data_IF_655703917058
#
_entry.id   IF_655703917058
#
_cell.length_a   1.000
_cell.length_b   1.000
_cell.length_c   1.000
_cell.angle_alpha   90.00
_cell.angle_beta   90.00
_cell.angle_gamma   90.00
#
_symmetry.space_group_name_H-M   'P 1'
#
loop_
_entity.id
_entity.type
_entity.pdbx_description
1 polymer ?
#
# COMPACT_ATOMS: atom_id res chain seq x y z
N UNK A 1 -10.59 -18.35 12.69
CA UNK A 1 -9.16 -17.19 12.17
C UNK A 1 -8.77 -16.58 11.94
N UNK A 2 -8.49 -15.31 12.53
CA UNK A 2 -8.26 -14.18 11.64
C UNK A 2 -6.88 -14.08 11.40
N UNK A 3 -6.30 -13.69 10.33
CA UNK A 3 -5.09 -13.52 9.40
C UNK A 3 -5.11 -12.57 8.72
N UNK A 4 -3.84 -11.91 8.12
CA UNK A 4 -3.80 -11.17 6.88
C UNK A 4 -2.74 -12.31 6.31
N UNK A 5 -2.27 -13.27 6.37
CA UNK A 5 -0.64 -14.29 5.40
C UNK A 5 -2.01 -14.66 4.82
N UNK A 6 -1.93 -13.98 3.46
CA UNK A 6 -2.43 -14.52 2.32
C UNK A 6 -1.94 -15.98 2.11
N UNK A 7 -0.75 -16.17 1.71
CA UNK A 7 -0.28 -17.53 1.56
C UNK A 7 -0.89 -18.73 2.11
N UNK A 8 -1.03 -18.38 3.83
CA UNK A 8 -1.39 -19.27 4.71
C UNK A 8 -3.11 -19.36 4.66
N UNK A 9 -3.94 -18.18 4.26
CA UNK A 9 -5.51 -18.33 4.37
C UNK A 9 -5.34 -19.61 2.86
N UNK A 10 -4.34 -19.12 1.50
CA UNK A 10 -4.45 -20.02 0.71
C UNK A 10 -4.57 -21.60 0.74
N UNK A 11 -3.63 -22.21 1.41
CA UNK A 11 -3.40 -23.56 1.60
C UNK A 11 -4.04 -23.78 2.99
N UNK A 12 -4.88 -23.15 3.54
CA UNK A 12 -5.33 -23.55 5.04
C UNK A 12 -6.88 -23.73 5.24
N UNK A 13 -7.04 -22.26 4.27
CA UNK A 13 -8.56 -21.89 4.80
C UNK A 13 -9.73 -22.55 3.06
N UNK A 14 -10.72 -23.14 3.41
CA UNK A 14 -11.77 -23.77 2.70
C UNK A 14 -12.76 -22.19 2.52
N UNK A 15 -12.98 -21.82 3.11
CA UNK A 15 -13.79 -21.01 3.65
C UNK A 15 -13.67 -19.66 4.10
N UNK A 16 -13.89 -18.06 3.41
CA UNK A 16 -13.40 -16.94 3.59
C UNK A 16 -14.40 -16.23 4.29
N UNK A 17 -14.54 -15.67 5.53
CA UNK A 17 -15.29 -14.59 5.83
C UNK A 17 -14.86 -13.32 5.90
N UNK A 18 -15.69 -12.21 5.04
CA UNK A 18 -15.36 -11.06 5.00
C UNK A 18 -16.31 -10.11 5.60
N UNK A 19 -15.63 -9.09 6.44
CA UNK A 19 -16.23 -8.23 7.25
C UNK A 19 -16.09 -6.72 6.19
N UNK A 20 -16.87 -5.94 4.95
CA UNK A 20 -16.67 -5.06 4.62
C UNK A 20 -18.07 -4.10 4.91
N UNK A 21 -17.66 -2.98 5.58
CA UNK A 21 -19.25 -1.76 5.34
C UNK A 21 -20.19 -2.28 6.40
N UNK A 22 -19.49 -3.07 7.99
CA UNK A 22 -20.63 -3.66 8.85
C UNK A 22 -21.40 -4.85 7.73
N UNK A 23 -21.13 -5.19 6.52
CA UNK A 23 -21.83 -6.49 6.23
C UNK A 23 -20.97 -8.16 6.15
N UNK A 24 -20.95 -8.98 6.64
CA UNK A 24 -20.85 -9.92 6.42
C UNK A 24 -20.79 -11.01 5.22
N UNK A 25 -20.31 -10.99 3.74
CA UNK A 25 -19.60 -11.83 3.42
C UNK A 25 -19.05 -13.24 3.57
N UNK A 26 -19.36 -14.23 2.75
CA UNK A 26 -19.21 -15.43 2.71
C UNK A 26 -18.60 -15.86 1.56
N UNK A 27 -17.53 -17.02 1.69
CA UNK A 27 -17.21 -17.02 0.22
C UNK A 27 -16.50 -18.91 0.51
N UNK A 28 -17.05 -19.60 -0.32
CA UNK A 28 -16.80 -20.94 0.15
C UNK A 28 -15.28 -21.20 -0.89
N UNK A 29 -14.13 -20.75 -0.66
CA UNK A 29 -13.07 -20.76 -1.49
C UNK A 29 -12.14 -20.65 -0.71
N UNK A 30 -10.77 -21.14 -1.25
CA UNK A 30 -9.46 -20.50 -0.61
C UNK A 30 -9.23 -18.90 -1.09
N UNK A 31 -8.01 -18.25 -0.48
CA UNK A 31 -8.24 -16.50 -0.88
C UNK A 31 -7.83 -16.29 -2.49
N UNK A 32 -7.34 -17.50 -3.46
CA UNK A 32 -7.12 -17.19 -4.76
C UNK A 32 -8.74 -16.78 -5.49
N UNK A 33 -9.27 -17.97 -4.63
CA UNK A 33 -10.92 -17.91 -5.42
C UNK A 33 -11.73 -16.49 -4.78
N UNK A 34 -11.74 -16.45 -3.30
CA UNK A 34 -11.88 -15.42 -2.75
C UNK A 34 -11.98 -14.01 -3.50
N UNK A 35 -10.59 -13.43 -4.24
CA UNK A 35 -10.21 -12.67 -4.75
C UNK A 35 -10.95 -12.52 -6.09
N UNK A 36 -10.95 -13.74 -6.57
CA UNK A 36 -11.95 -13.61 -8.10
C UNK A 36 -13.23 -13.33 -7.76
N UNK A 37 -13.62 -13.69 -6.71
CA UNK A 37 -15.74 -13.80 -6.27
C UNK A 37 -15.13 -11.90 -5.63
N UNK A 38 -14.81 -11.47 -5.04
CA UNK A 38 -14.97 -10.44 -4.45
C UNK A 38 -14.48 -9.67 -5.52
N UNK A 39 -13.82 -8.81 -6.80
CA UNK A 39 -13.65 -8.43 -7.82
C UNK A 39 -14.89 -8.35 -8.73
N UNK A 40 -15.98 -10.05 -8.70
CA UNK A 40 -17.25 -9.88 -9.46
C UNK A 40 -18.38 -9.44 -8.68
N UNK A 41 -18.08 -9.51 -7.03
CA UNK A 41 -19.05 -8.84 -6.55
C UNK A 41 -19.23 -7.01 -6.53
N UNK A 42 -17.61 -6.89 -6.89
CA UNK A 42 -17.36 -5.06 -6.37
C UNK A 42 -18.17 -4.79 -8.00
N UNK A 43 -17.62 -5.59 -9.05
CA UNK A 43 -18.19 -5.05 -10.65
C UNK A 43 -19.78 -4.92 -10.61
N UNK A 44 -20.38 -6.53 -9.83
CA UNK A 44 -21.86 -6.09 -10.01
C UNK A 44 -22.29 -5.27 -9.29
N UNK A 45 -21.83 -4.97 -7.76
CA UNK A 45 -21.86 -3.58 -7.04
C UNK A 45 -22.08 -2.07 -8.24
N UNK A 46 -21.57 -2.53 -8.47
CA UNK A 46 -20.68 -1.29 -9.38
C UNK A 46 -21.90 -1.06 -10.51
N UNK A 47 -22.14 -2.09 -10.96
CA UNK A 47 -22.78 -1.95 -12.51
C UNK A 47 -24.91 -1.78 -11.91
N UNK A 48 -25.01 -2.25 -10.71
CA UNK A 48 -26.26 -2.04 -10.05
C UNK A 48 -26.13 -0.73 -9.63
N UNK A 49 -25.23 -0.09 -9.53
CA UNK A 49 -25.42 1.71 -8.23
C UNK A 49 -25.19 2.32 -10.16
N UNK A 50 -24.39 2.31 -10.75
CA UNK A 50 -24.23 2.90 -12.38
C UNK A 50 -25.79 2.98 -12.99
N UNK A 51 -26.62 1.94 -13.20
CA UNK A 51 -27.97 1.38 -13.21
C UNK A 51 -29.41 2.43 -12.47
N UNK A 52 -28.79 2.28 -11.11
CA UNK A 52 -29.90 3.32 -10.03
C UNK A 52 -29.06 4.61 -10.44
N UNK A 53 -28.42 5.23 -10.85
CA UNK A 53 -27.86 6.27 -11.25
C UNK A 53 -28.33 6.88 -12.73
N UNK A 54 -28.51 6.17 -13.02
CA UNK A 54 -29.26 6.43 -14.82
C UNK A 54 -30.84 6.08 -14.26
N UNK A 55 -31.36 5.72 -13.92
CA UNK A 55 -32.54 6.12 -13.56
C UNK A 55 -33.07 6.90 -12.35
N UNK A 56 -32.20 7.50 -11.69
CA UNK A 56 -32.38 8.56 -11.00
C UNK A 56 -32.51 9.63 -12.03
N UNK A 57 -31.68 10.11 -12.56
CA UNK A 57 -31.41 10.86 -13.71
C UNK A 57 -32.65 11.14 -14.36
N UNK A 58 -33.18 9.89 -14.91
CA UNK A 58 -34.61 10.18 -15.63
C UNK A 58 -35.45 10.61 -15.39
N UNK A 59 -36.02 9.89 -13.73
CA UNK A 59 -37.05 10.61 -12.70
C UNK A 59 -36.74 11.96 -11.91
N UNK A 60 -35.55 12.40 -12.06
CA UNK A 60 -35.08 13.72 -11.88
C UNK A 60 -35.40 14.68 -12.95
N UNK A 61 -35.11 14.34 -13.83
CA UNK A 61 -35.51 15.39 -15.43
C UNK A 61 -37.16 14.93 -15.20
N UNK A 62 -38.28 14.00 -15.21
CA UNK A 62 -39.09 13.77 -15.24
C UNK A 62 -39.74 14.44 -13.77
N UNK A 63 -39.17 15.07 -12.66
CA UNK A 63 -39.45 15.84 -11.72
C UNK A 63 -39.40 17.22 -11.90
N UNK A 64 -38.45 17.51 -12.50
CA UNK A 64 -38.41 18.77 -13.33
C UNK A 64 -39.42 19.29 -14.07
N UNK A 65 -40.11 18.60 -14.99
CA UNK A 65 -40.72 19.14 -16.10
C UNK A 65 -42.00 19.21 -15.60
N UNK A 66 -42.39 19.58 -14.07
CA UNK A 66 -43.69 19.74 -13.22
C UNK A 66 -44.38 18.38 -13.28
N UNK A 67 -45.12 18.76 -11.94
CA UNK A 67 -46.07 17.51 -12.02
C UNK A 67 -47.54 17.87 -12.40
N UNK A 68 -47.69 17.65 -13.47
CA UNK A 68 -49.06 18.36 -14.13
C UNK A 68 -50.63 17.66 -13.95
N UNK A 69 -50.54 15.85 -13.00
CA UNK A 69 -51.76 14.93 -13.08
C UNK A 69 -52.20 14.87 -11.15
N UNK A 70 -52.78 14.78 -10.81
CA UNK A 70 -53.22 14.15 -9.23
C UNK A 70 -53.83 13.15 -9.90
N UNK A 71 -52.45 12.00 -9.22
CA UNK A 71 -52.97 10.46 -9.35
C UNK A 71 -52.42 9.57 -8.79
N UNK A 72 -53.14 8.44 -8.23
CA UNK A 72 -52.14 7.51 -7.30
C UNK A 72 -51.13 7.00 -8.29
N UNK A 73 -50.72 6.25 -9.61
CA UNK A 73 -49.72 6.38 -10.02
C UNK A 73 -48.18 6.99 -9.34
N UNK A 74 -48.74 8.58 -9.39
CA UNK A 74 -47.95 9.40 -9.60
C UNK A 74 -47.06 9.43 -8.03
N UNK A 75 -48.08 9.19 -7.11
CA UNK A 75 -47.74 8.75 -5.77
C UNK A 75 -46.27 8.02 -5.63
N UNK A 76 -46.83 7.28 -6.20
CA UNK A 76 -45.95 5.45 -6.13
C UNK A 76 -44.55 5.92 -6.70
N UNK A 77 -44.75 6.31 -7.98
CA UNK A 77 -43.66 7.22 -8.93
C UNK A 77 -42.17 8.33 -7.77
N UNK A 78 -43.31 9.17 -7.28
CA UNK A 78 -42.80 9.93 -6.23
C UNK A 78 -41.69 9.36 -4.86
N UNK A 79 -42.56 8.66 -4.25
CA UNK A 79 -41.91 7.48 -3.24
C UNK A 79 -40.94 6.52 -3.66
N UNK A 80 -41.08 6.31 -5.23
CA UNK A 80 -40.03 5.20 -5.69
C UNK A 80 -38.49 6.27 -5.83
N UNK A 81 -38.87 7.53 -6.40
CA UNK A 81 -37.74 8.42 -6.40
C UNK A 81 -37.22 8.54 -5.35
N UNK A 82 -37.85 8.59 -3.75
CA UNK A 82 -37.81 8.99 -2.50
C UNK A 82 -36.71 7.82 -2.55
N UNK A 83 -36.83 6.92 -2.61
CA UNK A 83 -36.33 5.38 -2.04
C UNK A 83 -34.75 5.46 -3.00
N UNK A 84 -34.96 5.93 -3.94
CA UNK A 84 -33.63 5.84 -5.01
C UNK A 84 -32.74 6.65 -4.95
N UNK A 85 -33.45 7.82 -3.97
CA UNK A 85 -32.93 9.26 -3.52
C UNK A 85 -31.96 8.88 -1.95
N UNK A 86 -32.67 7.68 -1.29
CA UNK A 86 -31.90 7.62 0.06
C UNK A 86 -31.32 6.77 -0.18
N UNK A 87 -31.25 5.70 -0.99
CA UNK A 87 -30.71 4.67 -1.47
C UNK A 87 -29.00 4.65 -1.02
N UNK A 88 -28.34 4.17 0.14
CA UNK A 88 -26.88 4.89 0.15
C UNK A 88 -25.90 4.03 -1.25
N UNK A 89 -25.55 4.31 -2.15
CA UNK A 89 -25.17 3.64 -3.19
C UNK A 89 -23.59 3.48 -2.80
N UNK A 90 -22.84 2.20 -2.97
CA UNK A 90 -21.25 1.77 -3.23
C UNK A 90 -20.64 3.15 -3.12
N UNK A 91 -19.20 3.75 -1.83
CA UNK A 91 -18.28 4.72 -2.43
C UNK A 91 -17.85 3.91 -3.12
N UNK A 92 -18.27 4.96 -4.29
CA UNK A 92 -16.84 4.80 -5.38
C UNK A 92 -15.60 5.29 -5.67
N UNK A 93 -14.60 4.23 -4.68
CA UNK A 93 -13.47 4.39 -4.53
C UNK A 93 -13.05 4.88 -6.09
N UNK A 94 -12.92 6.08 -6.53
CA UNK A 94 -11.76 6.34 -7.88
C UNK A 94 -11.27 5.78 -7.94
N UNK A 95 -10.50 4.52 -8.44
CA UNK A 95 -8.98 4.10 -9.22
C UNK A 95 -8.34 5.14 -9.55
N UNK A 96 -8.12 6.03 -9.09
CA UNK A 96 -6.86 6.94 -9.94
C UNK A 96 -5.82 6.31 -9.46
N UNK A 97 -5.34 5.60 -10.35
CA UNK A 97 -3.98 5.20 -10.60
C UNK A 97 -2.96 5.78 -10.39
N UNK A 98 -1.90 4.89 -9.24
CA UNK A 98 -0.89 5.65 -8.63
C UNK A 98 0.23 5.73 -9.86
N UNK A 99 0.36 6.85 -11.05
CA UNK A 99 1.89 6.46 -11.43
C UNK A 99 2.57 7.98 -10.37
N UNK A 100 3.67 7.19 -9.81
CA UNK A 100 4.38 8.11 -9.34
C UNK A 100 5.67 8.88 -10.39
N UNK A 101 5.65 9.64 -10.54
CA UNK A 101 7.19 10.27 -11.09
C UNK A 101 8.21 10.16 -9.93
N UNK A 102 9.14 9.46 -10.32
CA UNK A 102 10.24 9.06 -9.51
C UNK A 102 11.44 10.65 -9.53
N UNK A 103 11.85 11.12 -8.64
CA UNK A 103 13.04 12.27 -9.16
C UNK A 103 14.11 11.68 -9.42
N UNK A 104 14.92 11.95 -10.51
CA UNK A 104 15.95 11.53 -11.42
C UNK A 104 16.91 11.06 -10.41
N UNK A 105 17.14 9.57 -10.66
CA UNK A 105 18.63 8.81 -10.42
C UNK A 105 19.25 9.12 -11.24
N UNK A 106 20.97 9.50 -10.70
CA UNK A 106 21.71 10.00 -10.91
C UNK A 106 22.55 8.67 -11.25
N UNK A 107 23.98 8.42 -12.01
CA UNK A 107 24.68 7.25 -12.73
C UNK A 107 25.00 6.46 -11.15
N UNK A 108 25.34 6.78 -10.22
CA UNK A 108 26.11 6.48 -8.88
C UNK A 108 24.24 6.22 -8.33
N UNK A 109 23.92 4.82 -7.53
CA UNK A 109 22.87 4.83 -7.10
C UNK A 109 23.45 4.17 -5.56
N UNK A 110 23.69 3.25 -5.44
CA UNK A 110 24.20 2.66 -4.05
C UNK A 110 24.91 1.33 -4.06
N UNK A 111 25.96 1.80 -3.65
CA UNK A 111 27.25 0.92 -3.71
C UNK A 111 27.63 0.35 -2.37
N UNK A 112 27.65 -1.31 -2.25
CA UNK A 112 28.01 -1.39 -1.17
C UNK A 112 29.44 -2.54 -1.41
N UNK A 113 30.79 -2.41 -0.34
CA UNK A 113 32.23 -2.57 -1.07
C UNK A 113 32.23 -3.52 0.25
N UNK A 114 32.38 -4.83 -0.02
CA UNK A 114 33.63 -5.47 1.44
C UNK A 114 32.55 -5.27 2.82
N UNK A 115 31.41 -4.94 2.51
CA UNK A 115 30.84 -4.58 4.04
C UNK A 115 30.46 -5.58 4.79
N UNK A 116 31.01 -5.99 6.24
CA UNK A 116 30.67 -6.36 7.20
C UNK A 116 30.43 -6.15 8.39
N UNK A 117 29.24 -6.95 8.94
CA UNK A 117 28.90 -6.15 10.57
C UNK A 117 28.11 -7.13 11.11
N UNK A 118 29.06 -7.16 12.58
CA UNK A 118 29.03 -8.35 13.88
C UNK A 118 28.40 -7.35 14.98
N UNK A 119 27.97 -8.19 16.18
CA UNK A 119 27.43 -7.71 17.58
C UNK A 119 28.01 -8.84 17.99
N UNK A 120 29.01 -8.34 19.20
CA UNK A 120 29.33 -9.11 19.88
C UNK A 120 30.13 -10.89 19.20
N UNK A 121 29.82 -11.61 19.96
CA UNK A 121 30.30 -13.24 19.01
C UNK A 121 29.03 -13.32 17.59
N UNK A 122 28.61 -12.75 17.61
CA UNK A 122 27.93 -12.85 16.43
C UNK A 122 28.13 -11.95 15.07
N UNK A 123 28.55 -12.58 14.11
CA UNK A 123 29.35 -11.96 12.65
C UNK A 123 27.49 -12.36 11.79
N UNK A 124 27.12 -10.72 11.37
CA UNK A 124 25.85 -10.97 10.60
C UNK A 124 25.70 -11.27 9.03
N UNK A 125 26.51 -10.06 8.97
CA UNK A 125 27.36 -9.46 7.63
C UNK A 125 28.79 -9.50 7.29
N UNK A 126 28.98 -10.59 6.06
CA UNK A 126 30.60 -11.03 6.12
C UNK A 126 30.69 -10.85 4.55
N UNK A 127 31.88 -9.68 4.10
CA UNK A 127 32.52 -9.51 3.25
C UNK A 127 31.35 -9.19 2.08
N UNK A 128 30.15 -8.36 2.25
CA UNK A 128 28.97 -8.84 1.65
C UNK A 128 29.43 -7.14 0.39
N UNK A 129 29.40 -7.36 -0.99
CA UNK A 129 29.51 -6.45 -1.88
C UNK A 129 28.28 -6.41 -3.22
N UNK A 130 27.62 -5.72 -3.66
CA UNK A 130 26.77 -5.27 -4.49
C UNK A 130 26.50 -4.05 -4.85
N UNK A 131 26.50 -3.59 -6.26
CA UNK A 131 26.24 -2.47 -6.58
C UNK A 131 24.71 -2.11 -7.09
N UNK A 132 23.58 -1.79 -6.40
CA UNK A 132 21.93 -1.81 -6.77
C UNK A 132 21.97 -0.72 -8.03
N UNK A 133 21.28 -1.04 -9.07
CA UNK A 133 20.75 -0.63 -10.62
C UNK A 133 19.67 0.00 -10.35
N UNK A 134 19.74 0.72 -11.39
CA UNK A 134 18.23 1.77 -11.26
C UNK A 134 16.89 1.10 -11.29
N UNK A 135 16.76 0.02 -11.81
CA UNK A 135 15.46 -0.59 -12.13
C UNK A 135 15.21 -1.79 -10.98
N UNK A 136 16.61 -2.19 -9.81
CA UNK A 136 16.60 -3.22 -9.12
C UNK A 136 15.86 -3.22 -8.24
N UNK A 137 14.96 -4.13 -7.79
CA UNK A 137 13.46 -4.47 -7.12
C UNK A 137 14.61 -5.32 -6.53
N UNK A 138 15.04 -5.55 -5.26
CA UNK A 138 15.10 -6.44 -4.58
C UNK A 138 14.68 -7.20 -3.20
N UNK A 139 14.32 -8.53 -3.26
CA UNK A 139 14.10 -9.32 -1.82
C UNK A 139 14.55 -9.65 -1.28
N UNK A 140 14.97 -9.49 0.35
CA UNK A 140 15.70 -10.34 1.44
C UNK A 140 15.16 -11.18 2.34
N UNK A 141 14.92 -12.35 2.00
CA UNK A 141 14.52 -13.52 2.95
C UNK A 141 15.50 -14.23 3.75
N UNK A 142 14.89 -14.56 4.97
CA UNK A 142 15.86 -15.33 5.78
C UNK A 142 15.38 -15.40 7.52
N UNK A 143 15.98 -16.08 8.02
CA UNK A 143 15.42 -16.25 9.47
C UNK A 143 15.44 -15.22 10.45
N UNK A 144 14.64 -15.05 11.35
CA UNK A 144 14.44 -13.49 12.02
C UNK A 144 15.84 -13.10 12.80
N UNK A 145 16.57 -12.63 13.14
CA UNK A 145 18.11 -12.05 13.52
C UNK A 145 19.08 -12.52 12.74
N UNK A 146 18.83 -12.85 11.43
CA UNK A 146 19.96 -12.92 10.61
C UNK A 146 20.76 -12.00 10.15
N UNK A 147 20.08 -10.40 10.48
CA UNK A 147 20.64 -9.49 9.64
C UNK A 147 20.20 -8.29 8.59
N UNK A 148 18.58 -9.05 8.34
CA UNK A 148 17.98 -8.02 7.17
C UNK A 148 18.11 -7.06 7.84
N UNK A 149 17.56 -6.38 8.86
CA UNK A 149 16.92 -5.08 9.64
C UNK A 149 18.22 -4.12 9.63
N UNK A 150 19.72 -5.10 9.73
CA UNK A 150 20.94 -4.53 10.14
C UNK A 150 21.10 -3.80 8.79
N UNK A 151 21.50 -4.58 7.58
CA UNK A 151 21.33 -4.40 6.14
C UNK A 151 20.71 -3.02 5.89
N UNK A 152 19.78 -2.71 6.27
CA UNK A 152 18.67 -1.67 6.02
C UNK A 152 18.99 -0.57 6.47
N UNK A 153 19.45 -0.63 7.77
CA UNK A 153 19.80 0.44 8.43
C UNK A 153 21.46 0.86 8.18
N UNK A 154 22.10 -0.20 7.78
CA UNK A 154 23.80 0.59 7.25
C UNK A 154 23.29 1.06 6.05
N UNK A 155 22.37 0.66 4.82
CA UNK A 155 21.99 1.53 3.99
C UNK A 155 21.63 2.87 3.86
N UNK A 156 20.84 3.09 4.58
CA UNK A 156 20.28 4.20 5.97
C UNK A 156 21.31 5.09 5.96
N UNK A 157 22.47 5.01 6.07
CA UNK A 157 23.61 5.86 7.14
C UNK A 157 23.35 5.30 8.83
N UNK A 158 22.31 5.10 9.11
CA UNK A 158 21.84 4.24 11.01
C UNK A 158 22.82 4.09 11.58
N UNK A 159 23.50 2.87 11.00
CA UNK A 159 23.93 2.10 11.24
C UNK A 159 25.96 1.55 10.32
N UNK A 160 26.85 1.84 10.89
CA UNK A 160 28.14 1.79 10.37
C UNK A 160 28.84 0.79 10.17
N UNK A 161 29.02 -0.10 8.96
CA UNK A 161 29.45 -1.15 8.53
C UNK A 161 30.89 -1.18 9.76
N UNK A 162 31.22 -2.52 10.67
CA UNK A 162 32.47 -2.77 10.82
C UNK A 162 33.92 -2.40 10.15
N UNK A 163 33.62 -3.53 8.56
CA UNK A 163 34.41 -3.45 7.75
C UNK A 163 33.70 -2.87 6.29
N UNK A 164 34.43 -2.42 5.05
CA UNK A 164 33.83 -2.20 3.72
C UNK A 164 33.43 -0.91 4.09
N UNK A 165 32.86 -0.24 2.46
CA UNK A 165 32.28 0.62 2.93
C UNK A 165 30.79 0.99 1.87
N UNK A 166 30.20 2.00 2.20
CA UNK A 166 28.78 2.34 1.18
C UNK A 166 28.74 3.70 0.33
N UNK A 167 28.56 3.49 -0.54
CA UNK A 167 28.26 4.85 -1.27
C UNK A 167 26.86 4.52 -1.52
N UNK A 168 26.69 6.11 -1.32
CA UNK A 168 25.30 6.61 -1.96
C UNK A 168 25.35 7.65 -2.82
N UNK A 169 24.74 7.78 -3.97
CA UNK A 169 24.66 8.61 -5.14
C UNK A 169 24.14 10.26 -4.64
N UNK A 170 24.78 10.93 -4.34
CA UNK A 170 23.97 12.36 -4.43
C UNK A 170 22.68 12.78 -4.69
N UNK A 171 22.22 12.13 -5.98
CA UNK A 171 20.97 12.37 -6.15
C UNK A 171 19.45 10.90 -5.72
N UNK A 172 20.25 10.51 -4.81
CA UNK A 172 19.27 9.26 -4.09
C UNK A 172 18.65 9.50 -2.88
N UNK A 173 17.46 9.50 -3.30
CA UNK A 173 16.09 9.93 -2.10
C UNK A 173 16.14 8.90 -1.78
N UNK A 174 16.17 7.79 -0.34
CA UNK A 174 15.32 7.02 0.00
C UNK A 174 14.16 7.21 0.89
N UNK A 175 12.99 6.73 0.57
CA UNK A 175 12.43 6.41 1.31
C UNK A 175 11.93 4.83 2.57
N UNK A 176 12.18 5.21 3.74
CA UNK A 176 12.38 4.13 4.70
C UNK A 176 11.40 3.88 5.27
N UNK A 177 10.52 2.71 5.51
CA UNK A 177 9.50 2.08 6.09
C UNK A 177 10.01 1.31 7.06
N UNK A 178 9.95 1.61 8.21
CA UNK A 178 10.57 1.04 9.41
C UNK A 178 9.60 -0.57 9.73
N UNK A 179 9.91 -1.40 10.37
CA UNK A 179 9.20 -2.45 10.91
C UNK A 179 8.75 -1.37 12.49
N UNK A 180 9.33 -0.77 13.02
CA UNK A 180 8.77 -0.06 14.12
C UNK A 180 8.05 0.98 13.52
N UNK A 181 7.12 1.86 14.72
CA UNK A 181 6.48 2.86 13.74
C UNK A 181 7.23 4.15 14.76
N UNK A 182 6.91 5.17 13.83
CA UNK A 182 7.52 6.66 14.29
C UNK A 182 5.99 7.34 15.73
N UNK A 183 6.52 7.31 16.63
CA UNK A 183 5.97 7.94 17.67
C UNK A 183 4.94 8.97 16.92
N UNK A 184 3.43 8.32 16.47
CA UNK A 184 2.56 9.55 16.20
C UNK A 184 1.76 10.42 17.02
N UNK A 185 2.53 11.00 17.84
CA UNK A 185 1.75 11.74 19.16
C UNK A 185 1.47 12.66 19.14
N UNK A 186 0.50 13.41 19.00
CA UNK A 186 0.05 15.06 18.94
C UNK A 186 -1.28 15.21 18.83
N UNK A 187 -2.13 16.64 18.91
CA UNK A 187 -3.39 17.00 18.15
C UNK A 187 -3.13 17.36 16.98
N UNK A 188 -2.29 17.03 16.25
CA UNK A 188 -2.34 17.63 14.84
C UNK A 188 -3.47 16.20 13.72
N UNK A 189 -4.11 17.16 13.30
CA UNK A 189 -4.91 16.24 12.13
C UNK A 189 -4.12 15.60 11.47
N UNK A 190 -4.85 14.70 10.66
CA UNK A 190 -4.29 13.58 9.68
C UNK A 190 -3.77 14.37 8.34
N UNK A 191 -4.76 15.01 8.06
CA UNK A 191 -4.29 16.10 6.55
C UNK A 191 -3.23 16.88 6.83
N UNK A 192 -3.41 17.35 8.18
CA UNK A 192 -2.14 18.58 8.37
C UNK A 192 -1.20 17.82 8.17
N UNK A 193 -0.79 16.65 9.18
CA UNK A 193 0.88 15.69 9.12
C UNK A 193 0.83 15.60 7.70
N UNK A 194 0.26 14.78 6.72
CA UNK A 194 0.69 14.77 5.47
C UNK A 194 0.82 15.93 4.72
N UNK A 195 0.26 17.33 5.23
CA UNK A 195 0.29 18.65 4.50
C UNK A 195 2.08 18.79 4.74
N UNK A 196 2.42 18.56 6.04
CA UNK A 196 3.66 19.16 6.41
C UNK A 196 4.72 18.63 5.70
N UNK A 197 4.29 17.16 5.20
CA UNK A 197 5.34 16.47 4.23
C UNK A 197 5.70 17.09 2.66
N UNK A 198 3.96 17.22 2.10
CA UNK A 198 3.63 17.95 0.67
C UNK A 198 2.25 17.99 0.67
N UNK A 199 2.12 19.27 0.72
CA UNK A 199 0.53 19.26 -0.35
C UNK A 199 0.39 18.83 -1.43
N UNK A 200 1.04 18.56 -2.34
CA UNK A 200 1.09 17.90 -3.80
C UNK A 200 1.75 16.68 -3.81
N UNK A 201 1.72 15.78 -4.72
CA UNK A 201 2.72 14.72 -5.12
C UNK A 201 2.21 14.87 -6.97
N UNK A 202 3.56 15.02 -7.49
CA UNK A 202 3.51 14.33 -9.21
C UNK A 202 2.97 13.26 -9.47
N UNK A 203 2.06 12.58 -9.92
CA UNK A 203 2.04 11.67 -10.62
C UNK A 203 1.75 11.59 -12.21
N UNK A 204 1.76 10.14 -13.25
CA UNK A 204 1.93 10.70 -14.67
C UNK A 204 0.96 11.20 -15.09
N UNK A 205 -1.00 11.31 -14.22
CA UNK A 205 -1.71 12.14 -14.82
C UNK A 205 -2.37 13.41 -14.25
N UNK A 206 -0.94 13.83 -13.46
CA UNK A 206 -1.09 15.10 -12.75
C UNK A 206 -0.55 15.23 -12.05
N UNK A 207 -1.00 16.55 -10.87
CA UNK A 207 -0.54 16.45 -9.47
C UNK A 207 -1.81 15.84 -8.61
N UNK A 208 -1.51 14.90 -7.35
CA UNK A 208 -2.66 14.59 -6.71
C UNK A 208 -2.46 15.29 -5.11
N UNK A 209 -3.59 15.86 -4.68
CA UNK A 209 -3.58 16.58 -3.33
C UNK A 209 -3.34 15.68 -2.45
N UNK A 210 -2.85 16.25 -0.97
CA UNK A 210 -3.06 15.19 0.16
C UNK A 210 -3.91 14.79 0.67
N UNK A 211 -5.29 15.57 0.18
CA UNK A 211 -6.34 14.82 0.73
C UNK A 211 -7.04 13.61 -0.42
N UNK A 212 -6.42 13.65 -1.44
CA UNK A 212 -6.85 12.70 -2.64
C UNK A 212 -5.83 11.53 -2.51
N UNK A 213 -4.54 11.87 -1.98
CA UNK A 213 -3.83 10.55 -1.19
C UNK A 213 -4.70 10.10 -0.25
N UNK A 214 -4.76 10.50 1.14
CA UNK A 214 -5.08 9.83 2.25
C UNK A 214 -6.55 9.39 1.42
N UNK A 215 -7.57 10.12 1.02
CA UNK A 215 -8.77 8.85 0.37
C UNK A 215 -8.20 7.33 -0.06
N UNK A 216 -7.45 7.61 -0.74
CA UNK A 216 -6.55 6.46 -1.25
C UNK A 216 -6.41 5.96 -0.65
N UNK A 217 -5.50 5.80 0.56
CA UNK A 217 -5.23 5.04 1.61
C UNK A 217 -6.37 4.38 2.81
N UNK A 218 -7.49 4.79 2.41
CA UNK A 218 -8.72 4.48 3.14
C UNK A 218 -8.47 5.42 4.45
N UNK A 219 -8.54 7.02 4.10
CA UNK A 219 -8.85 7.74 5.12
C UNK A 219 -9.89 8.76 4.62
N UNK A 220 -11.01 8.53 4.87
CA UNK A 220 -12.39 9.15 4.11
C UNK A 220 -12.36 10.75 4.50
N UNK A 221 -13.37 11.23 4.26
CA UNK A 221 -12.93 12.99 4.63
C UNK A 221 -13.28 13.28 6.42
N UNK A 222 -13.83 12.00 6.73
CA UNK A 222 -14.35 12.47 8.01
C UNK A 222 -13.09 11.77 9.28
N UNK A 223 -12.01 11.24 9.06
CA UNK A 223 -11.12 10.90 9.18
C UNK A 223 -9.61 11.76 8.86
N UNK A 224 -9.62 12.36 7.43
CA UNK A 224 -8.85 13.38 7.63
C UNK A 224 -8.43 14.25 8.71
N UNK A 225 -9.96 15.12 9.34
CA UNK A 225 -9.60 15.70 9.98
C UNK A 225 -9.62 15.49 11.60
N UNK A 226 -9.57 14.34 11.73
CA UNK A 226 -9.19 13.35 13.34
C UNK A 226 -8.17 13.77 13.74
N UNK A 227 -7.31 13.87 15.09
CA UNK A 227 -6.43 14.18 15.29
C UNK A 227 -5.46 12.77 15.19
N UNK A 228 -4.25 12.70 15.26
CA UNK A 228 -2.89 11.97 15.15
C UNK A 228 -3.60 10.90 16.23
N UNK A 229 -3.63 10.71 17.67
CA UNK A 229 -3.73 10.33 19.15
C UNK A 229 -5.21 9.54 19.17
N UNK A 230 -5.98 9.66 18.02
CA UNK A 230 -7.25 8.66 17.74
C UNK A 230 -7.46 8.04 17.28
N UNK A 231 -5.83 7.71 15.92
CA UNK A 231 -5.78 6.86 14.98
C UNK A 231 -5.67 5.01 15.77
N UNK A 232 -6.06 4.30 15.47
CA UNK A 232 -5.75 2.69 15.81
C UNK A 232 -4.60 2.67 14.95
N UNK A 233 -3.44 1.80 15.76
CA UNK A 233 -2.15 1.26 15.41
C UNK A 233 -2.52 0.94 13.76
N UNK A 234 -3.31 0.52 13.18
CA UNK A 234 -3.44 -0.31 11.45
C UNK A 234 -3.38 1.04 10.78
N UNK A 235 -4.47 2.30 11.34
CA UNK A 235 -4.30 3.53 10.76
C UNK A 235 -3.18 4.37 11.09
N UNK A 236 -2.40 4.48 12.01
CA UNK A 236 -1.06 5.19 11.94
C UNK A 236 -0.12 4.49 11.28
N UNK A 237 -0.05 3.19 11.27
CA UNK A 237 0.56 2.26 10.40
C UNK A 237 0.43 2.38 8.80
N UNK A 238 -0.29 2.59 8.40
CA UNK A 238 -0.82 3.02 6.53
C UNK A 238 -0.84 4.96 6.77
N UNK A 239 -1.30 5.82 7.75
CA UNK A 239 -0.52 6.93 7.69
C UNK A 239 0.96 6.82 7.43
N UNK A 240 1.86 6.25 8.43
CA UNK A 240 3.07 6.39 8.08
C UNK A 240 3.64 5.79 6.56
N UNK A 241 3.12 4.80 6.30
CA UNK A 241 3.32 4.31 4.77
C UNK A 241 3.17 5.38 3.93
N UNK A 242 1.88 6.22 3.98
CA UNK A 242 1.67 6.98 3.18
C UNK A 242 2.61 8.56 3.53
N UNK A 243 2.72 8.58 4.52
CA UNK A 243 4.31 9.79 4.61
C UNK A 243 5.35 9.50 4.22
N UNK A 244 5.91 8.41 4.35
CA UNK A 244 7.10 8.03 2.92
C UNK A 244 7.11 8.08 1.82
N UNK A 245 5.71 7.85 0.82
CA UNK A 245 5.08 7.90 -0.42
C UNK A 245 5.64 9.18 -0.77
N UNK A 246 4.59 9.86 0.15
CA UNK A 246 4.54 11.68 0.19
C UNK A 246 5.90 12.36 -0.36
N UNK A 247 7.12 11.87 -0.02
CA UNK A 247 8.04 12.15 0.24
C UNK A 247 8.56 12.33 -0.73
N UNK A 248 8.77 11.77 -1.68
CA UNK A 248 8.42 11.24 -3.13
C UNK A 248 9.86 10.25 -3.79
N UNK A 249 10.27 9.86 -2.66
CA UNK A 249 11.50 8.65 -3.16
C UNK A 249 11.80 8.52 -4.43
N UNK A 250 13.37 8.45 -4.59
CA UNK A 250 13.35 7.30 -5.81
C UNK A 250 13.95 5.64 -5.56
N UNK A 251 14.50 5.85 -4.07
CA UNK A 251 14.79 4.62 -3.37
C UNK A 251 13.66 4.12 -2.43
N UNK A 252 13.16 3.11 -2.31
CA UNK A 252 12.02 2.78 -1.45
C UNK A 252 12.69 1.60 -0.42
N UNK A 253 12.90 1.57 0.85
CA UNK A 253 13.22 0.41 1.79
C UNK A 253 12.08 0.34 2.45
N UNK A 254 11.21 -1.13 2.52
CA UNK A 254 10.56 -1.51 3.12
C UNK A 254 11.08 -2.55 4.30
N UNK A 255 10.94 -2.71 5.08
CA UNK A 255 11.04 -3.40 6.35
C UNK A 255 9.95 -3.95 7.03
N UNK A 256 9.79 -5.75 6.62
CA UNK A 256 8.82 -6.09 6.73
C UNK A 256 7.02 -5.13 6.91
N UNK A 257 6.32 -4.91 5.31
CA UNK A 257 5.78 -4.32 5.44
C UNK A 257 4.11 -5.02 5.09
N UNK A 258 4.48 -6.17 5.39
CA UNK A 258 3.28 -7.61 5.19
C UNK A 258 2.67 -7.17 6.45
N UNK A 259 3.41 -7.08 8.01
CA UNK A 259 3.39 -7.83 9.24
C UNK A 259 1.96 -6.82 9.92
N UNK A 260 1.82 -5.59 9.59
CA UNK A 260 1.40 -4.49 10.05
C UNK A 260 0.59 -3.77 9.46
N UNK A 261 0.23 -4.18 7.92
CA UNK A 261 -0.66 -3.69 7.15
C UNK A 261 -1.80 -4.88 6.45
N UNK A 262 -3.07 -4.29 6.22
CA UNK A 262 -3.84 -5.42 6.04
C UNK A 262 -4.28 -5.53 4.65
N UNK A 263 -4.61 -6.42 4.02
CA UNK A 263 -4.81 -6.52 2.71
C UNK A 263 -5.26 -5.88 1.69
N UNK A 264 -5.85 -4.64 2.53
CA UNK A 264 -5.93 -3.53 1.15
C UNK A 264 -5.35 -2.41 1.28
N UNK A 265 -4.95 -2.27 2.32
CA UNK A 265 -3.52 -1.30 2.43
C UNK A 265 -2.87 -2.28 1.65
N UNK A 266 -1.89 -3.29 1.82
CA UNK A 266 -1.26 -3.68 0.66
C UNK A 266 -1.63 -3.86 -0.58
N UNK A 267 -2.79 -4.14 -0.99
CA UNK A 267 -3.12 -3.82 -2.54
C UNK A 267 -2.39 -2.58 -3.20
N UNK A 268 -3.29 -1.56 -2.33
CA UNK A 268 -3.01 -0.20 -2.47
C UNK A 268 -1.30 0.07 -2.66
N UNK A 269 -0.32 -0.61 -1.96
CA UNK A 269 1.00 -0.29 -1.61
C UNK A 269 1.83 -0.98 -2.88
N UNK A 270 1.20 -2.58 -2.91
CA UNK A 270 1.44 -3.19 -4.40
C UNK A 270 1.24 -2.54 -5.60
N UNK A 271 0.11 -1.97 -6.07
CA UNK A 271 -0.24 -0.99 -7.16
C UNK A 271 0.65 0.06 -7.62
N UNK A 272 1.01 0.53 -6.41
CA UNK A 272 1.57 1.87 -6.01
C UNK A 272 3.29 1.49 -6.81
N UNK A 273 3.66 0.12 -6.04
CA UNK A 273 5.03 -0.33 -6.59
C UNK A 273 5.14 -1.06 -7.70
N UNK A 274 4.06 -1.10 -8.50
CA UNK A 274 3.65 -1.75 -9.82
C UNK A 274 4.06 -0.64 -10.72
N UNK A 275 3.93 1.12 -10.52
CA UNK A 275 4.12 2.03 -11.53
C UNK A 275 5.40 2.55 -10.88
N UNK A 276 5.82 2.23 -10.11
CA UNK A 276 7.21 2.80 -9.01
C UNK A 276 8.54 2.94 -9.84
N UNK A 277 8.98 4.03 -10.37
CA UNK A 277 10.01 4.09 -11.67
C UNK A 277 11.49 4.17 -10.69
N UNK A 278 11.31 3.68 -9.58
CA UNK A 278 12.93 3.49 -8.66
C UNK A 278 13.12 2.78 -8.25
N UNK A 279 13.69 2.25 -7.05
CA UNK A 279 14.44 1.29 -6.69
C UNK A 279 14.05 1.07 -5.74
N UNK A 280 13.59 -0.37 -5.39
CA UNK A 280 12.70 -0.91 -4.27
C UNK A 280 13.72 -2.03 -3.79
N UNK A 281 13.74 -1.81 -2.39
CA UNK A 281 14.79 -2.94 -1.23
C UNK A 281 13.66 -3.28 -0.16
N UNK A 282 13.36 -4.87 -0.44
CA UNK A 282 12.06 -5.29 0.75
C UNK A 282 12.54 -6.28 1.22
N UNK A 283 12.29 -6.59 2.55
CA UNK A 283 12.48 -7.89 3.27
C UNK A 283 10.95 -7.81 3.66
N UNK A 284 10.24 -9.22 3.38
CA UNK A 284 9.06 -9.75 3.88
C UNK A 284 8.94 -10.96 3.74
N UNK A 285 8.25 -11.82 4.38
CA UNK A 285 7.91 -13.27 4.63
C UNK A 285 6.99 -13.57 3.50
N UNK A 286 6.32 -12.74 3.12
CA UNK A 286 5.05 -12.66 2.43
C UNK A 286 5.62 -12.90 0.44
N UNK A 287 5.37 -14.09 0.47
CA UNK A 287 5.47 -14.50 -1.14
C UNK A 287 4.53 -13.93 -2.12
N UNK A 288 3.44 -13.77 -1.72
CA UNK A 288 3.03 -13.18 -2.98
C UNK A 288 3.18 -11.69 -3.53
N UNK A 289 3.49 -10.92 -1.90
CA UNK A 289 4.27 -9.21 -1.95
C UNK A 289 5.93 -9.95 -2.88
N UNK A 290 6.43 -10.63 -2.53
CA UNK A 290 7.86 -10.58 -3.12
C UNK A 290 7.43 -11.15 -4.70
N UNK A 291 6.79 -12.09 -5.19
CA UNK A 291 6.47 -12.68 -6.34
C UNK A 291 6.02 -11.55 -7.30
N UNK A 292 5.26 -10.95 -6.57
CA UNK A 292 5.03 -9.24 -7.66
C UNK A 292 5.85 -8.54 -7.78
N UNK A 293 6.70 -8.22 -6.64
CA UNK A 293 7.06 -6.81 -6.55
C UNK A 293 8.62 -7.07 -7.09
N UNK A 294 9.19 -8.21 -6.80
CA UNK A 294 10.82 -8.14 -7.00
C UNK A 294 11.33 -8.89 -8.31
N UNK A 295 12.59 -8.80 -8.97
CA UNK A 295 12.73 -8.99 -9.71
C UNK A 295 14.48 -9.79 -9.37
N UNK A 296 14.99 -9.60 -8.26
CA UNK A 296 16.21 -10.41 -7.42
C UNK A 296 16.09 -10.58 -5.98
N UNK A 297 15.78 -12.27 -5.46
CA UNK A 297 15.91 -12.51 -4.01
C UNK A 297 17.36 -12.83 -3.45
N UNK A 298 17.68 -12.27 -2.35
CA UNK A 298 18.65 -12.12 -1.92
C UNK A 298 18.40 -13.06 -0.28
N UNK A 299 19.02 -14.49 -0.53
CA UNK A 299 18.65 -15.32 0.65
C UNK A 299 19.94 -14.84 1.65
N UNK A 300 19.57 -14.77 3.07
CA UNK A 300 20.41 -14.14 4.01
C UNK A 300 20.47 -15.78 4.96
N UNK A 301 21.39 -16.59 5.35
CA UNK A 301 21.88 -17.25 6.44
C UNK A 301 22.43 -16.82 7.23
N UNK A 302 22.46 -17.43 8.67
CA UNK A 302 23.65 -16.80 9.55
C UNK A 302 25.13 -17.61 9.72
N UNK A 303 25.39 -17.57 8.17
CA UNK A 303 26.65 -18.01 7.48
C UNK A 303 27.10 -17.34 6.51
N UNK A 304 26.29 -16.80 5.38
CA UNK A 304 26.73 -15.92 4.12
C UNK A 304 25.45 -15.77 3.68
N UNK A 305 25.53 -14.30 2.99
CA UNK A 305 24.72 -13.88 2.03
C UNK A 305 25.44 -14.86 0.76
N UNK A 306 24.25 -15.21 0.18
CA UNK A 306 24.05 -16.28 -0.84
C UNK A 306 23.95 -15.21 -2.36
N UNK A 307 24.53 -15.46 -3.43
CA UNK A 307 24.18 -15.15 -4.53
C UNK A 307 22.91 -14.89 -5.25
N UNK A 308 22.28 -13.75 -5.70
CA UNK A 308 21.11 -13.38 -5.80
C UNK A 308 20.51 -15.09 -6.99
N UNK A 309 19.90 -15.51 -6.14
CA UNK A 309 19.08 -15.78 -7.38
C UNK A 309 17.52 -15.64 -8.22
N UNK A 310 18.11 -15.70 -9.63
CA UNK A 310 17.02 -14.73 -10.47
C UNK A 310 15.80 -15.73 -10.20
N UNK A 311 14.92 -15.12 -10.16
CA UNK A 311 13.30 -15.92 -9.72
C UNK A 311 12.98 -15.47 -11.89
N UNK A 312 13.63 -16.35 -12.99
CA UNK A 312 12.37 -15.91 -13.70
C UNK A 312 11.29 -16.86 -13.26
N UNK A 313 9.94 -16.05 -13.42
CA UNK A 313 8.74 -16.12 -13.52
C UNK A 313 8.47 -16.22 -15.27
#
# INVERSE_FOLDING_TARGET
MVTHDRYFLDRVTNKIVEIDKGKLYEYDTNYSGFVELKVQREEMELATERKRQSLLRVEMEWMKQGIKARGTRQRARTERFEELKNAKGPSMQQNVEMDSISSRLGKTTIELEHISKGFGDKHLINDFSYIVLRDDRIGFIGPNGCGKSTLMKMIMGILKPDEGNITIGDTVKIGYFAQENEDMTGDIRVIDYIRNVAEYIQTTKGQASASQMLDRFLFPPELQYTPLDKLSGGEQRRLYLLKVLMEAPNVLILDEPTNDLDIQTLTILEDYLDTFAGIVITVSHDRYFLDRIVNRIFAVSYTHLTLPTILRV
#
